data_IF_399424929566
#
_entry.id   IF_399424929566
#
_cell.length_a   1.000
_cell.length_b   1.000
_cell.length_c   1.000
_cell.angle_alpha   90.00
_cell.angle_beta   90.00
_cell.angle_gamma   90.00
#
_symmetry.space_group_name_H-M   'P 1'
#
loop_
_entity.id
_entity.type
_entity.pdbx_description
1 polymer ?
#
# COMPACT_ATOMS: atom_id res chain seq x y z
N UNK A 1 -10.61 3.34 20.26
CA UNK A 1 -10.25 2.92 18.67
C UNK A 1 -10.02 0.98 19.13
N UNK A 2 -10.97 0.89 18.50
CA UNK A 2 -10.81 -0.94 19.12
C UNK A 2 -9.68 -1.55 17.81
N UNK A 3 -8.54 -1.95 18.36
CA UNK A 3 -7.55 -2.74 17.61
C UNK A 3 -8.05 -4.64 17.56
N UNK A 4 -8.24 -5.38 16.09
CA UNK A 4 -8.51 -6.31 16.33
C UNK A 4 -7.46 -6.95 15.46
N UNK A 5 -6.79 -8.19 15.80
CA UNK A 5 -5.64 -9.03 15.33
C UNK A 5 -6.44 -10.15 15.34
N UNK A 6 -6.06 -10.76 14.02
CA UNK A 6 -5.79 -11.95 13.73
C UNK A 6 -4.74 -12.74 12.96
N UNK A 7 -4.35 -13.68 12.97
CA UNK A 7 -3.13 -15.03 13.13
C UNK A 7 -3.47 -15.80 11.95
N UNK A 8 -2.81 -15.67 10.99
CA UNK A 8 -2.77 -17.24 9.78
C UNK A 8 -1.36 -17.50 9.26
N UNK A 9 -1.11 -18.46 9.19
CA UNK A 9 -0.08 -19.47 8.84
C UNK A 9 -0.04 -20.17 7.24
N UNK A 10 -1.12 -19.95 6.70
CA UNK A 10 -1.06 -20.62 5.11
C UNK A 10 -1.52 -19.34 4.10
N UNK A 11 -1.49 -19.65 2.87
CA UNK A 11 -1.37 -18.38 1.58
C UNK A 11 -3.08 -18.74 1.62
N UNK A 12 -4.01 -19.84 1.22
CA UNK A 12 -4.73 -19.92 1.94
C UNK A 12 -5.81 -19.02 3.01
N UNK A 13 -5.32 -19.32 4.04
CA UNK A 13 -6.04 -18.47 5.19
C UNK A 13 -5.62 -17.10 5.50
N UNK A 14 -4.27 -16.62 4.63
CA UNK A 14 -3.92 -15.37 4.54
C UNK A 14 -4.58 -14.65 3.11
N UNK A 15 -5.52 -15.06 2.35
CA UNK A 15 -5.95 -14.58 1.16
C UNK A 15 -7.29 -14.42 1.38
N UNK A 16 -7.89 -15.05 2.39
CA UNK A 16 -9.25 -15.55 3.09
C UNK A 16 -9.59 -14.03 3.79
N UNK A 17 -8.48 -13.95 4.78
CA UNK A 17 -8.33 -12.81 5.71
C UNK A 17 -8.12 -11.64 5.24
N UNK A 18 -6.69 -11.39 4.23
CA UNK A 18 -7.00 -10.34 3.47
C UNK A 18 -8.46 -9.39 2.74
N UNK A 19 -9.55 -10.67 2.80
CA UNK A 19 -11.00 -10.17 1.66
C UNK A 19 -11.59 -10.04 3.07
N UNK A 20 -11.72 -11.11 3.81
CA UNK A 20 -12.73 -10.77 5.06
C UNK A 20 -12.54 -9.83 5.96
N UNK A 21 -11.43 -10.06 6.27
CA UNK A 21 -10.88 -8.96 7.91
C UNK A 21 -10.15 -7.44 7.46
N UNK A 22 -9.90 -7.48 6.13
CA UNK A 22 -9.24 -5.97 5.43
C UNK A 22 -8.34 -5.41 6.06
N UNK A 23 -7.05 -5.88 7.00
CA UNK A 23 -6.56 -5.73 7.47
C UNK A 23 -6.03 -4.01 7.56
N UNK A 24 -5.75 -3.46 8.30
CA UNK A 24 -4.99 -1.94 8.32
C UNK A 24 -3.49 -1.85 7.92
N UNK A 25 -2.86 -3.26 8.59
CA UNK A 25 -1.55 -3.51 8.57
C UNK A 25 -1.16 -4.83 8.57
N UNK A 26 0.23 -5.39 7.75
CA UNK A 26 -0.01 -6.75 7.88
C UNK A 26 1.63 -7.17 8.37
N UNK A 27 1.66 -8.07 9.62
CA UNK A 27 3.21 -8.09 10.18
C UNK A 27 3.56 -9.71 9.79
N UNK A 28 4.45 -9.98 8.93
CA UNK A 28 4.95 -11.01 8.31
C UNK A 28 6.59 -11.47 9.19
N UNK A 29 6.26 -12.72 9.63
CA UNK A 29 7.19 -13.41 10.39
C UNK A 29 8.32 -14.18 9.33
N UNK A 30 9.66 -14.04 9.47
CA UNK A 30 10.34 -14.61 8.19
C UNK A 30 10.49 -16.66 9.31
N UNK A 31 10.10 -16.69 10.43
CA UNK A 31 10.00 -17.62 10.92
C UNK A 31 9.15 -18.71 10.54
N UNK A 32 7.96 -18.11 9.62
CA UNK A 32 6.55 -18.89 9.36
C UNK A 32 7.25 -20.26 8.53
N UNK A 33 7.35 -21.26 8.82
CA UNK A 33 7.32 -22.46 7.72
C UNK A 33 6.23 -22.59 6.38
N UNK A 34 5.22 -22.54 6.72
CA UNK A 34 4.33 -22.67 5.64
C UNK A 34 4.05 -21.42 4.39
N UNK A 35 4.64 -20.34 5.07
CA UNK A 35 3.93 -18.76 3.64
C UNK A 35 5.50 -18.22 4.60
N UNK A 36 6.28 -18.02 3.27
CA UNK A 36 7.17 -17.19 2.71
C UNK A 36 6.42 -15.61 3.14
N UNK A 37 7.66 -14.63 3.75
CA UNK A 37 6.81 -13.46 3.50
C UNK A 37 7.04 -12.70 2.24
N UNK A 38 7.86 -13.35 1.40
CA UNK A 38 7.89 -12.92 0.29
C UNK A 38 6.47 -13.23 -0.30
N UNK A 39 6.16 -14.91 -0.71
CA UNK A 39 5.04 -15.15 -1.05
C UNK A 39 3.71 -14.23 -0.53
N UNK A 40 3.77 -14.20 0.99
CA UNK A 40 3.00 -13.21 1.31
C UNK A 40 2.37 -11.75 1.05
N UNK A 41 3.73 -11.56 0.88
CA UNK A 41 3.97 -9.68 0.17
C UNK A 41 3.39 -9.97 -1.13
N UNK A 42 3.37 -10.65 -2.23
CA UNK A 42 2.60 -10.86 -3.41
C UNK A 42 1.45 -10.82 -3.53
N UNK A 43 1.00 -12.07 -2.29
CA UNK A 43 -0.39 -12.16 -2.28
C UNK A 43 -1.39 -10.67 -1.75
N UNK A 44 -0.51 -10.22 -1.18
CA UNK A 44 -0.85 -8.78 -0.40
C UNK A 44 -1.26 -7.82 -1.72
N UNK A 45 -0.12 -7.93 -2.45
CA UNK A 45 -0.21 -6.66 -3.53
C UNK A 45 -1.09 -6.77 -4.15
N UNK A 46 -1.52 -8.18 -4.73
CA UNK A 46 -3.10 -8.54 -5.68
C UNK A 46 -3.86 -7.82 -4.86
N UNK A 47 -4.17 -8.37 -3.74
CA UNK A 47 -5.42 -8.20 -2.96
C UNK A 47 -5.40 -7.03 -2.28
N UNK A 48 -4.55 -6.57 -1.57
CA UNK A 48 -4.81 -5.29 -1.05
C UNK A 48 -3.70 -4.38 -1.48
N UNK A 49 -3.22 -3.94 -2.53
CA UNK A 49 -1.93 -3.50 -2.86
C UNK A 49 -1.72 -2.02 -1.70
N UNK A 50 -2.13 -1.45 -1.65
CA UNK A 50 -2.09 -0.13 -0.44
C UNK A 50 -2.05 -0.70 1.21
N UNK A 51 -2.44 -1.81 1.51
CA UNK A 51 -2.17 -2.09 2.75
C UNK A 51 -0.72 -2.35 3.16
N UNK A 52 0.33 -1.64 4.51
CA UNK A 52 1.75 -1.85 4.82
C UNK A 52 1.98 -2.81 4.80
N UNK A 53 2.96 -3.60 4.79
CA UNK A 53 3.51 -5.34 5.12
C UNK A 53 4.94 -4.53 5.45
N UNK A 54 5.08 -5.06 6.87
CA UNK A 54 6.10 -5.10 7.67
C UNK A 54 6.52 -6.66 8.42
N UNK A 55 8.15 -6.64 7.75
CA UNK A 55 8.63 -8.00 7.77
C UNK A 55 9.13 -7.57 9.23
N UNK A 56 8.89 -8.80 10.30
CA UNK A 56 10.08 -8.84 11.88
C UNK A 56 11.13 -10.45 11.11
N UNK A 57 12.08 -9.96 11.38
CA UNK A 57 13.22 -11.37 11.42
C UNK A 57 13.86 -11.03 12.59
N UNK A 58 14.56 -12.23 12.29
CA UNK A 58 15.95 -12.51 13.77
C UNK A 58 17.41 -11.79 13.04
N UNK A 59 17.59 -12.29 12.01
CA UNK A 59 18.90 -11.93 11.62
C UNK A 59 19.13 -11.99 10.24
N UNK A 60 18.63 -10.80 9.53
CA UNK A 60 18.31 -10.65 8.26
C UNK A 60 20.09 -10.20 7.16
N UNK A 61 20.21 -10.77 6.40
CA UNK A 61 22.07 -10.12 5.66
C UNK A 61 21.08 -8.92 5.44
N UNK A 62 22.24 -8.56 4.41
CA UNK A 62 21.83 -6.85 3.71
C UNK A 62 20.66 -7.28 2.62
N UNK A 63 21.57 -8.10 1.50
CA UNK A 63 20.77 -8.43 0.40
C UNK A 63 19.17 -8.79 1.08
N UNK A 64 18.90 -9.60 1.52
CA UNK A 64 17.70 -9.89 2.14
C UNK A 64 16.88 -8.47 2.58
N UNK A 65 17.38 -7.89 3.19
CA UNK A 65 16.92 -6.31 3.57
C UNK A 65 16.67 -5.65 2.35
N UNK A 66 17.27 -5.63 1.55
CA UNK A 66 16.84 -4.60 -0.03
C UNK A 66 16.57 -5.22 -0.87
N UNK A 67 15.96 -6.72 -0.88
CA UNK A 67 15.42 -7.27 -1.86
C UNK A 67 13.55 -7.12 -0.73
N UNK A 68 13.40 -7.12 0.40
CA UNK A 68 12.40 -7.16 1.11
C UNK A 68 11.78 -5.75 0.54
N UNK A 69 12.66 -4.77 0.77
CA UNK A 69 11.90 -3.14 0.63
C UNK A 69 12.09 -2.65 -0.93
N UNK A 70 12.66 -3.58 -2.03
CA UNK A 70 12.21 -3.55 -3.22
C UNK A 70 11.16 -4.64 -3.49
N UNK A 71 10.74 -5.42 -3.13
CA UNK A 71 9.40 -6.22 -3.10
C UNK A 71 8.36 -5.23 -2.69
N UNK A 72 8.54 -4.13 -1.86
CA UNK A 72 7.54 -3.24 -1.57
C UNK A 72 7.39 -3.30 -0.26
N UNK A 73 8.16 -4.22 0.81
CA UNK A 73 7.68 -4.31 2.24
C UNK A 73 8.07 -2.72 2.66
N UNK A 74 6.47 -2.58 3.12
CA UNK A 74 7.13 -1.06 4.11
C UNK A 74 8.21 -0.57 5.00
N UNK A 75 8.61 -2.03 6.21
CA UNK A 75 9.81 -1.76 6.88
C UNK A 75 10.32 -3.14 7.12
N UNK A 76 11.31 -3.43 7.55
CA UNK A 76 11.68 -4.70 7.90
C UNK A 76 12.47 -4.13 9.32
N UNK A 77 11.78 -5.29 10.19
CA UNK A 77 11.99 -4.87 11.47
C UNK A 77 13.00 -6.11 12.60
N UNK A 78 14.23 -5.66 13.43
CA UNK A 78 14.86 -6.75 13.83
C UNK A 78 14.04 -7.25 14.94
N UNK A 79 14.01 -8.52 15.40
CA UNK A 79 13.24 -9.18 16.46
C UNK A 79 13.76 -8.28 17.77
N UNK A 80 15.36 -8.20 17.87
CA UNK A 80 15.34 -7.63 18.65
C UNK A 80 15.36 -6.16 19.14
N UNK A 81 14.38 -5.50 18.14
CA UNK A 81 14.31 -4.28 18.09
C UNK A 81 12.79 -3.69 17.58
N UNK A 82 11.95 -4.68 19.04
CA UNK A 82 10.80 -4.61 18.82
C UNK A 82 9.92 -3.04 18.92
N UNK A 83 10.95 -2.80 19.90
CA UNK A 83 10.58 -1.33 20.58
C UNK A 83 9.85 -0.44 19.41
N UNK A 84 10.80 0.00 17.68
CA UNK A 84 10.56 0.44 16.91
C UNK A 84 8.97 -0.16 16.33
N UNK A 85 8.65 -1.12 16.57
CA UNK A 85 7.13 -1.59 15.28
C UNK A 85 5.91 -1.08 15.78
N UNK A 86 5.71 -0.32 16.88
CA UNK A 86 4.67 0.70 17.32
C UNK A 86 4.75 2.10 16.49
N UNK A 87 5.91 2.45 16.44
CA UNK A 87 6.58 3.76 15.73
C UNK A 87 6.33 3.34 13.97
N UNK A 88 7.20 2.30 13.22
CA UNK A 88 6.80 1.48 11.97
C UNK A 88 5.14 1.51 11.87
N UNK A 89 4.63 0.96 12.76
CA UNK A 89 2.83 1.23 12.33
C UNK A 89 2.54 1.84 12.15
N UNK A 90 2.27 3.18 12.69
CA UNK A 90 1.99 4.10 12.58
C UNK A 90 2.73 5.14 11.70
N UNK A 91 3.64 5.35 11.52
CA UNK A 91 4.39 5.65 10.47
C UNK A 91 3.83 5.32 8.98
N UNK A 92 3.84 4.17 8.69
CA UNK A 92 3.26 3.65 7.53
C UNK A 92 1.68 3.74 7.34
N UNK A 93 0.80 3.62 8.29
CA UNK A 93 -0.45 4.05 8.74
C UNK A 93 -0.81 5.57 8.14
N UNK A 94 -0.33 6.42 9.07
CA UNK A 94 0.05 8.21 8.87
C UNK A 94 -0.03 8.57 7.59
N UNK A 95 1.20 7.52 6.43
CA UNK A 95 0.86 8.24 5.40
C UNK A 95 -0.01 7.93 3.99
N UNK A 96 -0.86 6.99 4.76
CA UNK A 96 -2.06 6.33 3.93
C UNK A 96 -3.10 7.00 4.40
N UNK A 97 -2.89 7.57 5.11
CA UNK A 97 -4.58 8.17 5.73
C UNK A 97 -5.14 8.74 4.70
N UNK A 98 -4.47 9.89 4.13
CA UNK A 98 -4.88 10.77 3.08
C UNK A 98 -5.92 9.59 1.90
N UNK A 99 -5.12 9.14 1.65
CA UNK A 99 -6.35 7.97 0.74
C UNK A 99 -7.74 7.38 0.90
N UNK A 100 -7.29 7.59 2.47
CA UNK A 100 -8.76 7.18 2.99
C UNK A 100 -10.18 7.75 3.18
N UNK A 101 -9.46 9.43 2.87
CA UNK A 101 -10.12 10.45 2.63
C UNK A 101 -10.91 10.53 0.79
N UNK A 102 -10.35 9.83 0.33
CA UNK A 102 -10.97 10.31 -0.86
C UNK A 102 -12.12 9.35 -1.07
N UNK A 103 -12.79 9.65 -1.73
CA UNK A 103 -14.32 8.97 -2.60
C UNK A 103 -13.55 8.22 -3.51
N UNK A 104 -14.30 6.99 -3.92
CA UNK A 104 -14.31 5.80 -4.91
C UNK A 104 -13.93 6.50 -6.34
N UNK A 105 -14.59 7.54 -6.71
CA UNK A 105 -14.65 8.04 -7.62
C UNK A 105 -13.06 8.74 -7.78
N UNK A 106 -12.84 9.70 -6.88
CA UNK A 106 -11.20 10.24 -6.44
C UNK A 106 -10.46 9.45 -6.88
N UNK A 107 -10.66 7.92 -5.96
CA UNK A 107 -9.45 6.99 -5.79
C UNK A 107 -9.40 6.24 -7.38
N UNK A 108 -10.50 6.31 -8.28
CA UNK A 108 -10.81 5.86 -9.39
C UNK A 108 -9.82 7.19 -10.35
N UNK A 109 -9.82 8.08 -10.67
CA UNK A 109 -9.47 9.29 -10.93
C UNK A 109 -7.57 9.21 -10.64
N UNK A 110 -7.34 8.77 -9.52
CA UNK A 110 -6.24 8.86 -9.14
C UNK A 110 -5.43 7.40 -9.75
N UNK A 111 -5.79 6.65 -9.34
CA UNK A 111 -5.35 5.53 -10.42
C UNK A 111 -4.92 5.62 -11.50
N UNK A 112 -6.11 6.28 -12.43
CA UNK A 112 -5.90 6.59 -14.18
C UNK A 112 -4.71 7.22 -14.14
N UNK A 113 -4.67 8.56 -13.10
CA UNK A 113 -3.80 9.51 -13.93
C UNK A 113 -1.97 9.50 -13.51
N UNK A 114 -2.15 8.02 -12.03
CA UNK A 114 -0.77 7.74 -12.13
C UNK A 114 -0.12 6.24 -13.19
N UNK A 115 -1.47 5.75 -13.97
CA UNK A 115 -1.13 4.86 -15.02
C UNK A 115 -1.12 5.87 -16.10
N UNK A 116 -0.82 7.45 -16.05
CA UNK A 116 0.03 7.79 -17.72
C UNK A 116 -1.32 8.31 -18.42
N UNK A 117 -3.02 7.76 -17.94
CA UNK A 117 -3.47 8.29 -18.66
C UNK A 117 -3.87 9.87 -18.82
N UNK A 118 -3.82 10.40 -20.15
CA UNK A 118 -4.58 11.96 -20.33
C UNK A 118 -6.04 12.26 -19.95
N UNK A 119 -6.01 13.24 -19.31
CA UNK A 119 -7.31 14.00 -18.93
C UNK A 119 -9.10 13.64 -19.84
N UNK A 120 -8.82 13.91 -21.19
CA UNK A 120 -9.35 13.36 -21.89
C UNK A 120 -9.93 12.20 -21.99
N UNK A 121 -9.06 10.60 -22.10
CA UNK A 121 -8.74 9.17 -21.49
C UNK A 121 -9.73 8.86 -20.72
N UNK A 122 -9.19 9.74 -19.49
CA UNK A 122 -10.29 9.43 -18.25
C UNK A 122 -11.50 9.80 -18.25
N UNK A 123 -11.88 10.91 -18.87
CA UNK A 123 -13.49 11.22 -19.10
C UNK A 123 -14.15 10.05 -19.62
N UNK A 124 -13.19 9.67 -20.87
CA UNK A 124 -14.00 8.93 -21.78
C UNK A 124 -14.30 7.59 -21.13
N UNK A 125 -13.50 6.89 -20.45
CA UNK A 125 -13.43 6.02 -19.87
C UNK A 125 -14.22 5.98 -18.44
N UNK A 126 -14.27 6.89 -17.54
CA UNK A 126 -15.02 7.05 -16.76
C UNK A 126 -16.67 7.80 -16.96
N UNK A 127 -16.91 8.19 -18.49
CA UNK A 127 -18.42 8.24 -18.92
C UNK A 127 -18.54 9.58 -17.88
N UNK A 128 -17.91 10.88 -17.53
CA UNK A 128 -17.99 12.24 -17.22
C UNK A 128 -17.48 13.02 -18.00
N UNK A 129 -17.52 14.55 -18.24
CA UNK A 129 -16.86 15.54 -18.79
C UNK A 129 -14.94 15.51 -18.16
N UNK A 130 -14.53 16.09 -19.14
CA UNK A 130 -13.22 16.76 -18.93
C UNK A 130 -12.85 17.63 -17.69
N UNK A 131 -13.59 18.23 -17.60
CA UNK A 131 -14.02 19.53 -16.06
C UNK A 131 -14.36 18.75 -15.15
N UNK A 132 -15.01 17.45 -15.09
CA UNK A 132 -15.29 16.69 -14.04
C UNK A 132 -14.00 16.23 -13.69
N UNK A 133 -13.56 15.97 -14.70
CA UNK A 133 -11.76 14.72 -14.19
C UNK A 133 -10.65 15.61 -13.78
N UNK A 134 -10.28 17.09 -14.01
CA UNK A 134 -10.04 18.39 -13.80
C UNK A 134 -10.02 18.64 -12.50
N UNK A 135 -11.82 18.30 -11.86
CA UNK A 135 -12.00 18.81 -10.24
C UNK A 135 -11.61 17.73 -9.46
N UNK A 136 -12.01 16.60 -10.14
CA UNK A 136 -11.71 15.27 -9.04
C UNK A 136 -10.01 15.29 -8.53
N UNK A 137 -9.02 15.95 -10.05
CA UNK A 137 -7.92 16.26 -10.20
C UNK A 137 -7.25 17.03 -9.21
N UNK A 138 -8.07 17.69 -9.10
CA UNK A 138 -7.49 19.24 -7.90
C UNK A 138 -8.11 18.70 -6.98
N UNK A 139 -9.59 18.10 -6.28
CA UNK A 139 -9.39 17.91 -4.78
C UNK A 139 -8.72 15.75 -4.59
N UNK A 140 -8.03 15.88 -5.44
CA UNK A 140 -7.19 14.88 -4.88
C UNK A 140 -5.56 15.21 -4.73
N UNK A 141 -5.04 16.10 -5.10
CA UNK A 141 -3.79 16.95 -5.01
C UNK A 141 -3.91 17.78 -3.68
N UNK A 142 -5.20 18.17 -3.69
CA UNK A 142 -5.43 18.77 -2.35
C UNK A 142 -5.38 18.26 -1.01
N UNK A 143 -6.03 16.77 -1.06
CA UNK A 143 -6.55 16.16 -0.04
C UNK A 143 -5.18 14.73 -0.08
N UNK A 144 -4.28 14.92 -0.88
CA UNK A 144 -2.67 14.03 -0.96
C UNK A 144 -1.72 15.47 -0.56
N UNK A 145 -2.09 16.57 -0.81
CA UNK A 145 -0.99 17.41 0.12
C UNK A 145 0.05 17.59 -1.10
N UNK A 146 -0.39 17.03 -2.65
CA UNK A 146 0.55 17.23 -3.57
C UNK A 146 0.59 18.21 -4.38
N UNK A 147 1.15 18.64 -4.90
CA UNK A 147 1.48 19.93 -6.09
C UNK A 147 1.37 19.54 -7.50
N UNK A 148 1.54 18.53 -7.29
CA UNK A 148 1.94 18.16 -9.48
C UNK A 148 2.07 16.79 -9.32
N UNK A 149 2.10 16.59 -10.44
CA UNK A 149 1.76 14.96 -11.04
C UNK A 149 3.40 13.88 -10.68
N UNK A 150 3.81 14.69 -10.78
CA UNK A 150 5.35 13.47 -10.22
C UNK A 150 5.74 13.52 -8.55
N UNK A 151 4.91 14.66 -7.80
CA UNK A 151 4.64 14.30 -6.04
C UNK A 151 3.63 13.36 -5.99
N UNK A 152 2.66 12.74 -7.26
CA UNK A 152 1.69 12.30 -7.17
C UNK A 152 1.64 11.02 -7.19
N UNK A 153 2.37 10.65 -8.36
CA UNK A 153 3.09 9.56 -8.80
C UNK A 153 4.30 9.07 -7.69
N UNK A 154 4.65 9.75 -7.36
CA UNK A 154 5.64 9.09 -6.39
C UNK A 154 5.30 8.97 -4.85
N UNK A 155 3.81 9.65 -4.28
CA UNK A 155 3.12 8.83 -3.32
C UNK A 155 2.23 7.63 -4.03
N UNK A 156 1.87 7.37 -4.62
CA UNK A 156 0.78 6.54 -5.17
C UNK A 156 2.37 5.26 -4.95
N UNK A 157 3.43 5.74 -5.65
CA UNK A 157 4.72 4.18 -5.69
C UNK A 157 5.06 3.84 -4.07
N UNK A 158 4.67 5.07 -3.08
CA UNK A 158 5.15 4.80 -1.69
C UNK A 158 4.12 4.58 -1.05
N UNK A 159 2.93 4.42 -1.05
CA UNK A 159 1.53 3.34 -0.55
C UNK A 159 1.01 2.44 -1.30
N UNK A 160 1.87 2.16 -2.43
CA UNK A 160 1.89 0.63 -3.21
C UNK A 160 0.68 0.80 -3.93
N UNK A 161 0.16 1.78 -4.59
CA UNK A 161 -0.85 1.78 -5.54
C UNK A 161 -0.55 1.71 -6.97
N UNK A 162 0.54 1.32 -6.84
CA UNK A 162 1.40 1.45 -8.57
C UNK A 162 2.86 0.60 -7.66
N UNK A 163 2.93 -0.35 -8.47
CA UNK A 163 4.32 -0.64 -8.47
C UNK A 163 5.40 0.11 -8.74
N UNK A 164 6.66 -0.30 -7.81
CA UNK A 164 7.83 0.47 -7.83
C UNK A 164 8.74 -0.35 -9.33
N UNK A 165 8.40 -0.45 -9.98
CA UNK A 165 9.26 -1.28 -11.35
C UNK A 165 9.15 -0.15 -12.65
N UNK A 166 10.25 0.24 -12.81
CA UNK A 166 10.66 1.37 -13.79
C UNK A 166 12.10 0.81 -14.00
#
# INVERSE_FOLDING_TARGET
MTTMMGRVNSAESFTVALRSFAPDVVLSDTTLAQLDSFAALEILRAVRPTAPFIIVTGAPTGAQTVAAIRAGAENLILRAYLSGLVSSISDALAIRRPLHSLTERQLQVLKLVVEGYRTRDIADRLGVSVKTVESHRGQVMKRLRVHDVVHLVRYAIRVGLIPSTF
#
